data_IF_640751944221
#
_entry.id   IF_640751944221
#
_cell.length_a   1.000
_cell.length_b   1.000
_cell.length_c   1.000
_cell.angle_alpha   90.00
_cell.angle_beta   90.00
_cell.angle_gamma   90.00
#
_symmetry.space_group_name_H-M   'P 1'
#
loop_
_entity.id
_entity.type
_entity.pdbx_description
1 polymer ?
#
# COMPACT_ATOMS: atom_id res chain seq x y z
N UNK A 1 14.00 -2.31 -27.43
CA UNK A 1 14.26 -2.13 -27.13
C UNK A 1 15.08 -2.37 -26.00
N UNK A 2 14.72 -1.67 -25.82
CA UNK A 2 15.36 -0.97 -25.18
C UNK A 2 15.04 -1.80 -24.05
N UNK A 3 15.36 -2.56 -23.03
CA UNK A 3 14.73 -2.46 -22.04
C UNK A 3 14.98 -2.18 -21.22
N UNK A 4 14.89 -1.51 -20.11
CA UNK A 4 15.18 -0.82 -19.22
C UNK A 4 15.61 -2.17 -18.53
N UNK A 5 16.57 -2.35 -18.19
CA UNK A 5 17.49 -2.57 -16.87
C UNK A 5 18.20 -2.12 -16.07
N UNK A 6 17.80 -0.70 -16.27
CA UNK A 6 18.33 0.18 -14.97
C UNK A 6 18.09 -0.22 -13.31
N UNK A 7 18.66 -0.19 -12.66
CA UNK A 7 18.08 -0.37 -11.39
C UNK A 7 18.29 1.47 -11.04
N UNK A 8 17.08 1.24 -10.01
CA UNK A 8 16.60 2.33 -9.12
C UNK A 8 16.60 2.52 -7.89
N UNK A 9 16.95 3.49 -6.91
CA UNK A 9 17.08 3.72 -6.01
C UNK A 9 15.62 4.59 -5.73
N UNK A 10 15.24 3.83 -4.54
CA UNK A 10 14.01 4.45 -4.54
C UNK A 10 14.14 5.34 -2.81
N UNK A 11 13.13 6.09 -2.35
CA UNK A 11 13.50 7.15 -1.68
C UNK A 11 12.07 7.98 -0.99
N UNK A 12 11.77 8.27 0.28
CA UNK A 12 10.51 9.16 0.26
C UNK A 12 10.94 9.95 0.64
N UNK A 13 12.22 10.62 -0.09
CA UNK A 13 12.52 12.68 -0.02
C UNK A 13 12.30 12.70 -1.64
N UNK A 14 11.77 11.71 -2.21
CA UNK A 14 11.66 12.41 -3.65
C UNK A 14 10.42 12.23 -4.39
N UNK A 15 9.52 11.55 -3.49
CA UNK A 15 7.96 11.32 -3.51
C UNK A 15 7.26 12.29 -3.20
N UNK A 16 5.95 13.13 -3.13
CA UNK A 16 5.35 13.69 -2.47
C UNK A 16 4.27 12.64 -0.99
N UNK A 17 4.44 13.04 -0.20
CA UNK A 17 3.26 12.19 0.76
C UNK A 17 1.86 12.77 0.55
N UNK A 18 1.07 11.96 0.27
CA UNK A 18 -0.67 12.37 -0.08
C UNK A 18 -1.50 11.48 1.55
N UNK A 19 -2.37 11.99 1.65
CA UNK A 19 -3.11 11.40 3.05
C UNK A 19 -3.87 10.44 1.97
N UNK A 20 -4.17 9.25 2.85
CA UNK A 20 -5.15 8.49 2.35
C UNK A 20 -6.57 8.40 3.06
N UNK A 21 -6.10 8.77 4.03
CA UNK A 21 -6.68 8.80 5.28
C UNK A 21 -6.55 10.23 6.34
N UNK A 22 -7.48 10.86 7.18
CA UNK A 22 -6.55 11.52 8.13
C UNK A 22 -5.15 10.53 8.88
N UNK A 23 -3.74 10.80 8.88
CA UNK A 23 -3.28 9.96 9.59
C UNK A 23 -2.47 9.18 8.94
N UNK A 24 -2.89 8.67 8.07
CA UNK A 24 -2.31 7.71 7.75
C UNK A 24 -1.83 8.26 6.03
N UNK A 25 -0.45 8.50 5.57
CA UNK A 25 0.22 8.70 4.21
C UNK A 25 0.82 7.64 3.46
N UNK A 26 0.80 7.63 1.67
CA UNK A 26 1.48 7.24 1.05
C UNK A 26 2.32 7.73 0.01
N UNK A 27 3.45 7.39 0.19
CA UNK A 27 4.80 8.48 -0.72
C UNK A 27 4.44 7.39 -1.65
N UNK A 28 4.26 7.38 -3.09
CA UNK A 28 4.22 6.27 -4.23
C UNK A 28 5.23 6.58 -4.78
N UNK A 29 6.22 5.57 -4.22
CA UNK A 29 7.85 5.57 -5.15
C UNK A 29 7.88 4.65 -6.27
N UNK A 30 6.61 3.49 -6.59
CA UNK A 30 6.93 2.42 -7.78
C UNK A 30 5.57 3.00 -8.93
N UNK A 31 5.61 3.21 -9.71
CA UNK A 31 4.55 3.60 -10.41
C UNK A 31 4.66 3.01 -12.01
N UNK A 32 3.59 3.19 -12.68
CA UNK A 32 3.77 3.00 -13.76
C UNK A 32 5.01 3.53 -14.94
N UNK A 33 5.52 4.17 -14.48
CA UNK A 33 6.22 5.01 -14.86
C UNK A 33 7.31 4.21 -15.57
N UNK A 34 7.91 3.14 -14.93
CA UNK A 34 8.52 2.22 -15.04
C UNK A 34 8.15 0.74 -15.87
N UNK A 35 9.30 -0.17 -15.68
CA UNK A 35 9.18 -1.12 -16.47
C UNK A 35 9.00 -2.10 -15.65
N UNK A 36 7.71 -1.98 -15.05
CA UNK A 36 7.68 -3.14 -13.98
C UNK A 36 6.42 -3.03 -13.94
N UNK A 37 5.72 -4.34 -13.68
CA UNK A 37 4.42 -4.47 -13.13
C UNK A 37 3.89 -4.12 -11.50
N UNK A 38 4.84 -3.65 -10.96
CA UNK A 38 4.52 -3.18 -9.85
C UNK A 38 4.16 -2.10 -9.39
N UNK A 39 3.79 -1.87 -8.43
CA UNK A 39 3.06 -0.18 -7.60
C UNK A 39 3.55 -0.48 -6.02
N UNK A 40 3.93 0.72 -5.74
CA UNK A 40 4.04 0.55 -4.45
C UNK A 40 4.88 1.78 -3.94
N UNK A 41 5.30 2.09 -2.67
CA UNK A 41 6.03 3.17 -1.72
C UNK A 41 5.84 3.13 -0.21
N UNK A 42 6.32 4.04 -0.07
CA UNK A 42 6.35 4.27 1.35
C UNK A 42 5.04 4.43 1.83
N UNK A 43 4.49 4.42 3.35
CA UNK A 43 3.36 4.44 4.20
C UNK A 43 4.26 4.42 5.70
N UNK A 44 2.95 5.90 5.83
CA UNK A 44 3.47 6.26 7.18
C UNK A 44 2.41 6.57 8.04
N UNK A 45 2.06 6.24 9.75
CA UNK A 45 1.22 6.95 10.38
C UNK A 45 1.41 7.91 11.14
N UNK A 46 1.07 9.06 11.22
CA UNK A 46 1.76 10.53 11.85
C UNK A 46 0.57 10.60 12.72
N UNK A 47 0.01 9.86 13.23
CA UNK A 47 -1.38 9.46 14.45
C UNK A 47 -1.99 8.17 14.20
N UNK A 48 -2.62 7.68 14.92
CA UNK A 48 -3.61 6.57 15.43
C UNK A 48 -4.68 6.81 14.12
N UNK A 49 -4.76 5.50 13.42
CA UNK A 49 -5.44 5.83 12.38
C UNK A 49 -6.17 4.27 11.38
N UNK A 50 -7.22 4.47 11.02
CA UNK A 50 -7.69 3.50 10.00
C UNK A 50 -7.92 3.43 8.99
N UNK A 51 -7.70 2.87 7.83
CA UNK A 51 -8.40 3.01 6.61
C UNK A 51 -8.98 1.47 6.56
N UNK A 52 -10.55 1.87 6.68
CA UNK A 52 -11.25 0.76 6.95
C UNK A 52 -12.30 -0.05 5.48
N UNK A 53 -12.47 -1.25 5.82
CA UNK A 53 -13.73 -2.00 4.65
C UNK A 53 -12.71 -1.89 3.20
N UNK A 54 -11.97 -2.38 3.22
CA UNK A 54 -11.32 -2.06 2.03
C UNK A 54 -10.44 -3.39 1.30
N UNK A 55 -11.20 -4.03 0.08
CA UNK A 55 -11.00 -5.15 -0.66
C UNK A 55 -10.05 -4.90 -1.91
N UNK A 56 -8.70 -5.59 -1.56
CA UNK A 56 -7.69 -5.74 -2.23
C UNK A 56 -8.20 -5.83 -3.80
N UNK A 57 -7.84 -5.61 -4.86
CA UNK A 57 -7.68 -5.92 -6.10
C UNK A 57 -6.64 -6.14 -6.79
N UNK A 58 -5.81 -6.48 -5.70
CA UNK A 58 -4.14 -6.88 -6.15
C UNK A 58 -3.86 -7.32 -5.17
N UNK A 59 -2.22 -8.27 -4.82
CA UNK A 59 -1.53 -8.55 -3.91
C UNK A 59 -1.32 -8.00 -3.84
N UNK A 60 -0.90 -7.73 -2.19
CA UNK A 60 0.39 -6.56 -1.89
C UNK A 60 0.65 -7.18 -0.36
N UNK A 61 2.10 -6.89 -0.55
CA UNK A 61 3.29 -6.83 0.85
C UNK A 61 3.47 -5.86 1.63
N UNK A 62 3.40 -5.43 2.57
CA UNK A 62 3.52 -4.49 3.62
C UNK A 62 4.74 -4.78 4.34
N UNK A 63 5.46 -4.15 4.81
CA UNK A 63 6.79 -4.26 5.73
C UNK A 63 6.44 -3.07 6.52
N UNK A 64 7.28 -3.83 7.69
CA UNK A 64 7.15 -2.42 8.36
C UNK A 64 8.32 -2.22 9.37
N UNK A 65 8.61 -1.27 8.89
CA UNK A 65 9.77 -0.70 9.37
C UNK A 65 9.83 -0.14 10.86
N UNK A 66 9.22 0.52 11.52
CA UNK A 66 9.27 0.83 12.86
C UNK A 66 7.71 0.91 13.11
N UNK A 67 7.23 0.55 14.55
CA UNK A 67 5.91 1.32 15.09
C UNK A 67 5.08 0.40 14.35
N UNK A 68 3.91 -0.06 14.79
CA UNK A 68 2.82 -1.82 14.36
C UNK A 68 1.55 -0.93 13.84
N UNK A 69 1.70 -2.10 13.19
CA UNK A 69 1.15 -2.17 11.77
C UNK A 69 -0.39 -3.37 12.04
N UNK A 70 -1.89 -3.20 12.01
CA UNK A 70 -2.71 -4.34 12.16
C UNK A 70 -3.93 -4.39 10.75
N UNK A 71 -3.55 -5.27 10.37
CA UNK A 71 -4.73 -5.93 8.78
C UNK A 71 -5.76 -6.62 9.77
N UNK A 72 -7.04 -5.85 9.61
CA UNK A 72 -8.26 -6.98 10.67
C UNK A 72 -8.70 -7.37 9.14
N UNK A 73 -9.38 -8.30 9.40
CA UNK A 73 -10.07 -9.24 8.68
C UNK A 73 -11.03 -10.06 8.96
N UNK A 74 -11.77 -10.82 8.60
CA UNK A 74 -12.27 -12.15 9.04
C UNK A 74 -12.46 -12.84 9.21
N UNK A 75 -10.89 -13.42 8.85
CA UNK A 75 -10.03 -14.38 9.58
C UNK A 75 -9.52 -14.26 10.27
N UNK A 76 -9.33 -12.89 11.14
CA UNK A 76 -8.49 -12.54 12.12
C UNK A 76 -7.76 -11.45 11.67
N UNK A 77 -7.15 -11.09 12.86
CA UNK A 77 -6.17 -10.16 12.98
C UNK A 77 -5.08 -10.29 12.91
N UNK A 78 -3.96 -9.55 12.10
CA UNK A 78 -2.35 -10.09 12.11
C UNK A 78 -2.34 -8.56 12.28
N UNK A 79 -0.82 -8.63 13.31
CA UNK A 79 -0.35 -7.77 13.71
C UNK A 79 1.26 -7.45 13.08
N UNK A 80 1.83 -6.61 12.63
CA UNK A 80 3.53 -6.90 12.40
C UNK A 80 3.87 -5.92 12.79
N UNK A 81 4.94 -5.99 13.81
CA UNK A 81 6.35 -4.57 14.36
C UNK A 81 7.12 -4.90 13.77
N UNK A 82 8.50 -3.79 13.98
CA UNK A 82 9.69 -3.97 13.05
C UNK A 82 10.16 -4.96 12.64
N UNK A 83 10.65 -5.22 11.29
CA UNK A 83 11.02 -6.28 10.52
C UNK A 83 10.26 -7.35 10.19
N UNK A 84 8.84 -7.46 10.52
CA UNK A 84 7.92 -8.26 9.79
C UNK A 84 7.20 -7.32 8.75
N UNK A 85 6.54 -8.60 7.77
CA UNK A 85 5.83 -8.11 6.53
C UNK A 85 4.49 -8.99 6.65
N UNK A 86 3.06 -8.04 6.02
CA UNK A 86 2.08 -8.78 5.95
C UNK A 86 1.97 -8.77 4.36
N UNK A 87 1.37 -10.07 4.25
CA UNK A 87 0.57 -10.36 3.10
C UNK A 87 -0.70 -10.67 3.00
N UNK A 88 -1.13 -9.87 1.99
CA UNK A 88 -2.49 -9.69 1.81
C UNK A 88 -2.81 -9.71 0.69
N UNK A 89 -3.67 -11.37 0.08
CA UNK A 89 -3.99 -11.50 -1.40
C UNK A 89 -4.69 -10.48 -1.61
N UNK A 90 -5.16 -11.19 -3.30
CA UNK A 90 -6.21 -9.90 -4.30
C UNK A 90 -7.41 -10.65 -3.55
N UNK A 91 -9.02 -9.74 -2.90
CA UNK A 91 -9.66 -9.92 -2.82
C UNK A 91 -9.93 -10.22 -1.41
N UNK A 92 -8.71 -9.94 -0.73
CA UNK A 92 -9.27 -9.98 0.86
C UNK A 92 -9.64 -8.35 0.93
N UNK A 93 -10.69 -8.60 2.03
CA UNK A 93 -11.46 -7.13 2.44
C UNK A 93 -10.42 -7.32 3.47
N UNK A 94 -10.23 -5.87 3.82
CA UNK A 94 -9.44 -5.41 4.97
C UNK A 94 -9.50 -4.32 6.10
N UNK A 95 -8.78 -4.00 7.09
CA UNK A 95 -9.10 -2.71 7.54
C UNK A 95 -7.36 -2.80 8.00
N UNK A 96 -7.10 -1.35 7.62
CA UNK A 96 -5.34 -0.96 7.90
C UNK A 96 -5.53 -0.03 9.31
N UNK A 97 -4.91 -0.76 10.24
CA UNK A 97 -4.75 0.31 11.44
C UNK A 97 -3.36 0.21 12.07
N UNK A 98 -3.02 1.53 11.89
CA UNK A 98 -1.53 1.70 12.89
C UNK A 98 -1.52 2.81 13.70
N UNK A 99 -0.59 2.22 14.22
CA UNK A 99 -0.66 3.83 15.50
C UNK A 99 0.83 4.51 14.70
N UNK A 100 0.39 5.77 15.41
CA UNK A 100 1.56 7.05 15.29
C UNK A 100 2.88 6.39 15.47
N UNK A 101 4.01 7.05 14.24
CA UNK A 101 5.17 6.66 14.00
C UNK A 101 4.98 5.75 13.60
N UNK A 102 4.23 4.52 13.28
CA UNK A 102 4.39 3.37 11.90
C UNK A 102 4.81 4.02 10.88
N UNK A 103 5.53 3.48 10.03
CA UNK A 103 6.38 3.27 8.84
C UNK A 103 6.81 1.93 8.21
N UNK A 104 6.55 1.78 7.21
CA UNK A 104 6.81 1.00 6.32
C UNK A 104 6.74 1.10 4.59
N UNK A 105 6.54 0.00 4.07
CA UNK A 105 6.90 -0.04 2.85
C UNK A 105 6.15 -1.06 2.33
N UNK A 106 4.99 -0.77 1.02
CA UNK A 106 4.37 -1.78 0.60
C UNK A 106 4.46 -2.13 -0.91
N UNK A 107 4.33 -3.07 -1.16
CA UNK A 107 4.75 -3.53 -2.81
C UNK A 107 3.07 -4.11 -3.09
N UNK A 108 3.34 -3.90 -4.60
CA UNK A 108 1.45 -4.11 -4.65
C UNK A 108 1.50 -5.03 -6.20
N UNK A 109 0.39 -5.54 -7.01
CA UNK A 109 0.92 -6.45 -7.97
C UNK A 109 -0.41 -6.86 -8.38
N UNK A 110 -1.13 -6.66 -9.57
CA UNK A 110 -0.13 -5.15 -10.73
C UNK A 110 -0.72 -4.10 -10.15
N UNK A 111 0.33 -2.91 -10.67
CA UNK A 111 0.23 -1.46 -10.85
C UNK A 111 -0.99 -0.94 -10.95
N UNK A 112 -1.63 -1.54 -11.93
CA UNK A 112 -2.77 -1.06 -12.88
C UNK A 112 -4.07 -1.51 -12.95
N UNK A 113 -4.06 -2.33 -11.66
CA UNK A 113 -5.41 -2.76 -11.12
C UNK A 113 -6.62 -2.29 -11.02
N UNK A 114 -6.65 -0.70 -11.26
CA UNK A 114 -7.84 0.28 -11.24
C UNK A 114 -8.39 0.33 -12.72
N UNK A 115 -7.43 -0.27 -13.29
CA UNK A 115 -7.90 -0.01 -14.71
C UNK A 115 -8.02 -1.24 -15.72
N UNK A 116 -8.00 -2.34 -15.14
CA UNK A 116 -8.29 -3.74 -16.00
C UNK A 116 -9.50 -4.53 -15.70
N UNK A 117 -10.68 -3.55 -14.87
CA UNK A 117 -11.52 -4.33 -15.18
C UNK A 117 -12.66 -3.43 -14.77
N UNK A 118 -13.64 -3.56 -14.88
CA UNK A 118 -14.62 -2.42 -14.57
C UNK A 118 -15.11 -2.57 -13.35
N UNK A 119 -14.31 -1.36 -12.95
CA UNK A 119 -14.44 -0.60 -11.60
C UNK A 119 -15.87 -0.24 -11.48
N UNK A 120 -16.55 -0.43 -11.04
CA UNK A 120 -17.88 -0.23 -10.49
C UNK A 120 -17.92 1.14 -10.03
N UNK A 121 -18.72 1.83 -10.24
CA UNK A 121 -18.81 2.60 -10.41
C UNK A 121 -18.50 3.38 -9.41
N UNK A 122 -18.21 4.47 -9.40
CA UNK A 122 -17.63 5.30 -8.76
C UNK A 122 -17.60 5.30 -7.75
N UNK A 123 -17.54 5.36 -7.19
CA UNK A 123 -17.45 5.57 -6.20
C UNK A 123 -16.16 5.07 -5.11
N UNK A 124 -16.03 4.30 -5.46
CA UNK A 124 -15.85 3.19 -4.98
C UNK A 124 -14.68 3.08 -4.69
N UNK A 125 -14.05 3.69 -5.35
CA UNK A 125 -12.56 3.51 -5.38
C UNK A 125 -11.81 4.31 -5.32
N UNK A 126 -11.76 4.32 -5.07
CA UNK A 126 -11.33 5.61 -4.40
C UNK A 126 -10.45 5.96 -3.98
N UNK A 127 -9.23 5.34 -3.71
CA UNK A 127 -8.79 5.16 -3.35
C UNK A 127 -7.66 4.79 -4.34
N UNK A 128 -7.12 4.75 -3.87
CA UNK A 128 -6.78 4.35 -4.22
C UNK A 128 -5.33 4.00 -3.81
N UNK A 129 -4.76 3.34 -3.59
CA UNK A 129 -3.93 2.64 -3.40
C UNK A 129 -2.79 2.96 -4.12
#
# INVERSE_FOLDING_TARGET
MAVRTNVKLLTDRDVPWSELVPGFELARAITNAGSTQLGGGYMRFTEDAEFADWTLRYDEVLFVNAGELAILSDGGNTVARAGEAILIPNGTKVTYRGRAGTVGFFVLWPFDWNKTVDRPAKGTDTGRA
#
